data_IF_930751378656
#
_entry.id   IF_930751378656
#
_cell.length_a   1.000
_cell.length_b   1.000
_cell.length_c   1.000
_cell.angle_alpha   90.00
_cell.angle_beta   90.00
_cell.angle_gamma   90.00
#
_symmetry.space_group_name_H-M   'P 1'
#
loop_
_entity.id
_entity.type
_entity.pdbx_description
1 polymer ?
#
# COMPACT_ATOMS: atom_id res chain seq x y z
N UNK A 1 11.26 -11.90 9.52
CA UNK A 1 11.06 -12.93 8.58
C UNK A 1 9.96 -12.68 7.88
N UNK A 2 9.05 -12.20 8.89
CA UNK A 2 7.49 -12.01 8.76
C UNK A 2 7.27 -10.72 7.26
N UNK A 3 8.31 -9.76 7.79
CA UNK A 3 8.04 -8.59 6.93
C UNK A 3 8.54 -8.74 5.85
N UNK A 4 9.72 -9.46 5.31
CA UNK A 4 10.12 -10.09 3.68
C UNK A 4 8.74 -10.44 3.21
N UNK A 5 8.12 -11.84 4.13
CA UNK A 5 6.69 -12.28 3.46
C UNK A 5 5.87 -11.64 3.33
N UNK A 6 5.28 -10.63 3.80
CA UNK A 6 4.66 -9.96 4.00
C UNK A 6 4.60 -8.54 2.52
N UNK A 7 6.02 -8.34 2.67
CA UNK A 7 6.32 -7.54 0.95
C UNK A 7 6.30 -8.51 0.19
N UNK A 8 6.54 -9.27 0.18
CA UNK A 8 6.50 -10.17 -1.22
C UNK A 8 5.04 -10.60 -2.19
N UNK A 9 4.13 -10.97 -0.42
CA UNK A 9 2.61 -11.11 -0.66
C UNK A 9 2.15 -10.13 -1.31
N UNK A 10 2.33 -8.82 -0.86
CA UNK A 10 1.77 -7.38 -1.13
C UNK A 10 2.25 -7.07 -2.70
N UNK A 11 3.45 -7.03 -2.90
CA UNK A 11 3.93 -6.88 -4.09
C UNK A 11 3.56 -7.82 -5.06
N UNK A 12 3.20 -8.91 -5.13
CA UNK A 12 2.68 -10.02 -5.92
C UNK A 12 1.46 -9.66 -6.17
N UNK A 13 0.62 -9.68 -5.24
CA UNK A 13 -0.91 -9.08 -5.12
C UNK A 13 -1.26 -7.57 -6.02
N UNK A 14 -0.58 -7.10 -5.22
CA UNK A 14 -0.43 -5.46 -6.28
C UNK A 14 -0.39 -5.94 -7.62
N UNK A 15 0.72 -6.35 -8.51
CA UNK A 15 1.10 -6.67 -9.44
C UNK A 15 0.50 -7.41 -10.52
N UNK A 16 -0.49 -8.37 -9.51
CA UNK A 16 -1.61 -8.79 -10.45
C UNK A 16 -3.16 -8.72 -10.48
N UNK A 17 -3.24 -7.23 -9.83
CA UNK A 17 -4.17 -6.22 -10.01
C UNK A 17 -4.16 -5.70 -11.36
N UNK A 18 -3.30 -5.45 -12.31
CA UNK A 18 -3.19 -4.85 -13.15
C UNK A 18 -3.88 -3.18 -13.30
N UNK A 19 -3.24 -2.52 -11.62
CA UNK A 19 -3.99 -1.43 -11.39
C UNK A 19 -3.03 -0.23 -11.06
N UNK A 20 -1.58 -1.30 -10.93
CA UNK A 20 -0.52 -0.43 -10.70
C UNK A 20 0.74 0.21 -11.47
N UNK A 21 1.19 1.58 -11.89
CA UNK A 21 2.30 1.60 -12.50
C UNK A 21 3.80 1.76 -11.17
N UNK A 22 3.35 2.31 -10.39
CA UNK A 22 4.65 2.57 -9.50
C UNK A 22 4.32 1.97 -7.84
N UNK A 23 5.13 1.20 -7.74
CA UNK A 23 5.27 0.28 -6.30
C UNK A 23 5.95 1.05 -5.13
N UNK A 24 5.92 1.41 -4.08
CA UNK A 24 7.15 1.66 -3.49
C UNK A 24 6.60 1.24 -2.00
N UNK A 25 7.63 0.26 -1.23
CA UNK A 25 7.58 -0.10 -0.07
C UNK A 25 8.61 -0.05 0.58
N UNK A 26 8.50 -0.03 2.09
CA UNK A 26 9.09 0.11 3.22
C UNK A 26 10.67 -0.67 3.28
N UNK A 27 10.39 -2.27 2.70
CA UNK A 27 11.02 -2.79 2.36
C UNK A 27 11.87 -2.81 1.39
N UNK A 28 11.87 -2.08 0.69
CA UNK A 28 12.51 -2.18 -1.11
C UNK A 28 13.42 -0.52 -1.20
N UNK A 29 14.68 -0.31 -1.32
CA UNK A 29 15.79 0.35 -1.19
C UNK A 29 14.79 1.33 -2.73
N UNK A 30 14.72 0.84 -3.37
CA UNK A 30 14.37 1.45 -5.13
C UNK A 30 12.87 1.23 -4.83
N UNK A 31 12.07 2.28 -5.90
CA UNK A 31 11.06 2.28 -6.11
C UNK A 31 10.88 0.94 -7.71
N UNK A 32 9.51 0.13 -7.28
CA UNK A 32 9.41 -0.99 -8.29
C UNK A 32 8.52 -0.35 -9.37
N UNK A 33 8.94 -0.32 -10.56
CA UNK A 33 8.42 0.06 -11.75
C UNK A 33 7.38 -1.03 -12.48
N UNK A 34 6.34 -0.98 -12.68
CA UNK A 34 5.36 -1.91 -13.39
C UNK A 34 5.44 -2.23 -14.99
N UNK A 35 6.19 -3.32 -15.79
CA UNK A 35 6.40 -3.31 -16.58
C UNK A 35 5.09 -3.06 -17.57
N UNK A 36 4.89 -2.06 -18.77
CA UNK A 36 4.11 -1.99 -19.41
C UNK A 36 2.44 -2.96 -20.14
N UNK A 37 3.02 -3.87 -19.67
CA UNK A 37 2.61 -4.88 -20.32
C UNK A 37 1.04 -5.52 -18.85
N UNK A 38 2.01 -4.98 -18.30
CA UNK A 38 1.05 -5.08 -16.69
C UNK A 38 0.81 -4.11 -16.03
N UNK A 39 0.99 -2.55 -16.52
CA UNK A 39 0.34 -1.23 -16.18
C UNK A 39 -0.39 -0.56 -16.04
N UNK A 40 -1.15 -0.68 -14.75
CA UNK A 40 -2.47 0.42 -14.54
C UNK A 40 -1.90 1.80 -14.32
N UNK A 41 -2.94 2.21 -13.72
CA UNK A 41 -3.14 4.13 -13.45
C UNK A 41 -3.08 4.53 -11.99
N UNK A 42 -2.66 3.82 -10.71
CA UNK A 42 -2.22 3.85 -9.75
C UNK A 42 -0.88 3.97 -9.07
N UNK A 43 -0.49 4.68 -8.38
CA UNK A 43 0.99 4.51 -7.54
C UNK A 43 0.50 4.29 -6.08
N UNK A 44 1.20 3.62 -5.60
CA UNK A 44 0.99 2.93 -4.22
C UNK A 44 2.40 2.80 -3.41
N UNK A 45 2.08 3.59 -2.37
CA UNK A 45 3.17 3.40 -1.52
C UNK A 45 2.56 2.27 -0.13
N UNK A 46 3.73 1.51 0.44
CA UNK A 46 2.86 0.62 1.54
C UNK A 46 4.10 0.61 2.59
N UNK A 47 3.58 0.10 3.91
CA UNK A 47 4.40 -0.18 4.62
C UNK A 47 3.58 -1.87 5.05
N UNK A 48 4.34 -2.93 4.19
CA UNK A 48 3.51 -3.92 4.66
C UNK A 48 3.51 -4.76 6.29
N UNK A 49 4.32 -3.99 6.59
CA UNK A 49 4.03 -4.48 8.22
C UNK A 49 5.05 -3.63 9.20
N UNK A 50 3.73 -2.39 9.65
CA UNK A 50 4.34 -1.78 10.69
C UNK A 50 4.00 -2.29 11.97
N UNK A 51 5.23 -2.08 12.64
CA UNK A 51 5.67 -2.33 14.26
C UNK A 51 6.11 -3.79 14.21
N UNK A 52 6.82 -3.93 12.83
CA UNK A 52 7.67 -5.37 13.10
C UNK A 52 8.43 -5.96 14.17
N UNK A 53 9.29 -4.89 14.84
CA UNK A 53 10.09 -4.90 15.96
C UNK A 53 9.16 -5.49 17.14
N UNK A 54 7.55 -5.46 17.02
CA UNK A 54 7.01 -5.55 17.87
C UNK A 54 6.28 -6.96 18.24
N UNK A 55 6.71 -7.71 17.34
CA UNK A 55 5.99 -8.98 16.55
C UNK A 55 6.52 -9.89 18.43
N UNK A 56 7.21 -10.01 18.45
CA UNK A 56 7.86 -10.81 19.93
C UNK A 56 7.38 -10.49 21.00
N UNK A 57 6.67 -9.39 21.13
CA UNK A 57 5.91 -8.72 22.31
C UNK A 57 4.26 -8.64 22.38
N UNK A 58 4.14 -9.40 21.13
CA UNK A 58 2.39 -9.99 20.74
C UNK A 58 1.50 -8.62 20.71
N UNK A 59 2.36 -7.51 20.80
CA UNK A 59 1.71 -6.04 20.53
C UNK A 59 0.67 -5.70 19.10
N UNK A 60 -0.03 -5.47 18.85
CA UNK A 60 -0.77 -4.93 17.45
C UNK A 60 0.03 -3.97 16.58
N UNK A 61 0.46 -4.95 15.31
CA UNK A 61 0.99 -4.95 14.39
C UNK A 61 0.53 -4.34 13.42
N UNK A 62 0.46 -3.81 11.93
CA UNK A 62 -0.53 -3.17 10.66
C UNK A 62 0.34 -3.36 9.68
N UNK A 63 -0.51 -2.89 8.72
CA UNK A 63 -0.29 -2.49 7.10
C UNK A 63 -0.64 -1.07 7.04
N UNK A 64 0.32 -0.33 6.47
CA UNK A 64 -0.29 0.92 6.11
C UNK A 64 -0.04 0.89 4.39
N UNK A 65 -1.04 1.54 3.93
CA UNK A 65 -1.10 2.10 2.67
C UNK A 65 -1.54 3.44 1.84
N UNK A 66 -1.06 4.29 0.92
CA UNK A 66 -1.48 5.36 0.26
C UNK A 66 -1.61 5.40 -1.01
N UNK A 67 -2.72 5.56 -2.01
CA UNK A 67 -3.05 5.65 -3.64
C UNK A 67 -2.71 6.48 -4.18
N UNK A 68 -2.30 7.00 -5.00
CA UNK A 68 -2.34 8.17 -5.90
C UNK A 68 -2.69 7.98 -7.19
N UNK A 69 -3.07 8.97 -7.89
CA UNK A 69 -3.20 8.45 -9.42
C UNK A 69 -1.85 9.10 -10.23
N UNK A 70 -1.62 8.17 -11.35
CA UNK A 70 -0.34 8.51 -12.07
C UNK A 70 -0.64 9.93 -13.26
N UNK A 71 0.00 10.39 -13.14
CA UNK A 71 -0.17 11.82 -14.38
C UNK A 71 0.30 11.20 -15.54
N UNK A 72 0.83 10.45 -15.60
CA UNK A 72 1.19 9.82 -16.90
C UNK A 72 1.28 7.90 -17.00
N UNK A 73 1.09 7.70 -17.97
CA UNK A 73 1.02 6.17 -18.24
C UNK A 73 2.41 5.60 -19.28
N UNK A 74 3.12 6.11 -20.16
CA UNK A 74 3.72 6.01 -21.11
C UNK A 74 5.26 6.14 -20.53
N UNK A 75 5.10 7.15 -19.95
CA UNK A 75 6.68 7.62 -19.36
C UNK A 75 6.43 7.61 -17.69
N UNK A 76 6.71 6.15 -17.23
CA UNK A 76 6.78 5.90 -15.49
C UNK A 76 8.57 6.26 -15.30
N UNK A 77 8.43 7.26 -14.43
CA UNK A 77 10.02 7.12 -13.54
C UNK A 77 9.40 7.42 -12.20
N UNK A 78 10.21 6.96 -11.04
CA UNK A 78 10.17 6.78 -9.92
C UNK A 78 10.02 8.29 -9.01
N UNK A 79 10.00 9.17 -9.82
CA UNK A 79 9.94 10.83 -9.20
C UNK A 79 8.57 10.99 -9.37
N UNK A 80 7.74 9.90 -9.72
CA UNK A 80 6.45 10.38 -9.80
C UNK A 80 5.69 9.68 -8.71
N UNK A 81 6.24 8.82 -7.77
CA UNK A 81 5.90 8.37 -6.60
C UNK A 81 6.13 9.68 -5.48
N UNK A 82 6.57 10.98 -5.50
CA UNK A 82 7.40 11.54 -4.89
C UNK A 82 6.27 13.20 -4.63
N UNK A 83 4.88 12.19 -4.34
CA UNK A 83 3.40 13.01 -4.51
C UNK A 83 3.77 13.96 -3.33
N UNK A 84 2.33 14.66 -3.47
CA UNK A 84 2.19 15.48 -1.70
C UNK A 84 0.83 14.38 -1.28
N UNK A 85 0.89 14.35 -0.04
CA UNK A 85 -0.23 13.85 0.50
C UNK A 85 -1.98 14.43 0.19
N UNK A 86 -1.79 15.48 0.23
CA UNK A 86 -2.93 15.89 -0.45
C UNK A 86 -3.71 15.28 -1.98
N UNK A 87 -2.73 14.99 -2.77
CA UNK A 87 -3.79 14.13 -3.76
C UNK A 87 -3.47 12.86 -3.75
N UNK A 88 -3.53 12.37 -2.06
CA UNK A 88 -4.09 10.93 -2.18
C UNK A 88 -5.13 10.78 -2.84
N UNK A 89 -6.07 9.54 -3.45
CA UNK A 89 -6.76 9.35 -4.24
C UNK A 89 -7.77 8.15 -2.82
N UNK A 90 -7.16 7.46 -2.49
CA UNK A 90 -7.37 6.77 -1.32
C UNK A 90 -6.11 6.05 -0.35
N UNK A 91 -6.47 5.77 1.13
CA UNK A 91 -5.40 5.72 2.13
C UNK A 91 -6.23 4.81 2.89
N UNK A 92 -5.41 3.92 3.92
CA UNK A 92 -5.75 3.45 4.57
C UNK A 92 -5.05 2.69 5.50
N UNK A 93 -5.25 1.53 6.41
CA UNK A 93 -4.64 0.83 7.36
C UNK A 93 -5.09 -0.34 7.60
N UNK A 94 -4.91 -1.40 7.56
CA UNK A 94 -5.21 -2.79 8.45
C UNK A 94 -3.90 -2.80 9.72
N UNK A 95 -5.33 -3.19 10.50
CA UNK A 95 -4.46 -3.43 12.13
C UNK A 95 -4.87 -4.53 12.38
N UNK A 96 -4.11 -5.66 12.85
CA UNK A 96 -4.04 -6.68 13.23
C UNK A 96 -4.09 -7.02 14.88
N UNK A 97 -4.80 -7.05 15.61
CA UNK A 97 -5.04 -6.89 16.81
C UNK A 97 -5.67 -7.95 17.39
N UNK A 98 -6.38 -7.43 18.95
CA UNK A 98 -7.14 -8.39 18.84
C UNK A 98 -8.63 -8.97 17.93
N UNK A 99 -8.50 -8.06 17.21
CA UNK A 99 -9.63 -7.94 15.75
C UNK A 99 -8.73 -7.49 14.62
N UNK A 100 -9.14 -8.12 13.34
CA UNK A 100 -8.72 -7.46 12.44
C UNK A 100 -9.69 -6.91 11.75
N UNK A 101 -8.96 -5.54 11.59
CA UNK A 101 -9.75 -3.55 11.38
C UNK A 101 -9.26 -3.31 9.79
N UNK A 102 -9.76 -2.90 8.83
CA UNK A 102 -9.58 -2.25 7.88
C UNK A 102 -9.85 -0.99 7.85
N UNK A 103 -9.10 -0.16 8.30
CA UNK A 103 -10.08 1.22 7.90
C UNK A 103 -8.97 2.06 6.81
N UNK A 104 -10.12 2.54 5.88
CA UNK A 104 -10.47 3.29 4.60
C UNK A 104 -10.79 4.44 4.17
N UNK A 105 -10.08 5.67 3.78
CA UNK A 105 -10.55 6.66 3.33
C UNK A 105 -10.57 6.36 1.89
N UNK A 106 -11.73 7.10 0.91
CA UNK A 106 -11.28 7.13 -0.24
C UNK A 106 -11.96 8.89 -0.80
N UNK A 107 -11.60 9.24 -1.52
CA UNK A 107 -11.81 10.29 -2.15
C UNK A 107 -11.84 11.70 -1.32
N UNK A 108 -11.85 12.82 -1.74
CA UNK A 108 -12.13 13.97 -0.69
C UNK A 108 -13.60 13.97 -0.55
N UNK A 109 -13.56 14.12 0.92
CA UNK A 109 -15.05 14.74 1.35
C UNK A 109 -16.01 13.18 1.86
N UNK A 110 -15.61 11.81 1.90
CA UNK A 110 -15.90 10.94 1.67
C UNK A 110 -15.74 9.89 2.78
N UNK A 111 -15.18 10.68 3.73
CA UNK A 111 -14.97 10.67 5.22
C UNK A 111 -14.25 9.36 5.18
N UNK A 112 -13.68 8.56 6.72
CA UNK A 112 -13.49 7.64 6.78
C UNK A 112 -14.24 6.15 7.60
N UNK A 113 -14.26 5.11 7.01
CA UNK A 113 -15.00 3.85 6.94
C UNK A 113 -13.98 2.65 7.55
N UNK A 114 -14.39 2.49 8.89
CA UNK A 114 -13.39 0.75 9.62
C UNK A 114 -14.31 -0.21 9.46
N UNK A 115 -13.91 -1.44 8.63
CA UNK A 115 -14.24 -3.01 8.33
C UNK A 115 -13.86 -3.80 8.75
N UNK A 116 -14.51 -4.31 10.12
CA UNK A 116 -13.83 -5.54 11.14
C UNK A 116 -13.79 -7.06 10.03
N UNK A 117 -13.03 -7.71 9.97
CA UNK A 117 -12.76 -9.09 9.76
C UNK A 117 -13.52 -9.88 10.19
N UNK A 118 -14.67 -10.79 9.77
CA UNK A 118 -15.44 -11.68 10.28
C UNK A 118 -15.50 -12.75 9.51
N UNK A 119 -14.87 -13.78 10.35
CA UNK A 119 -14.33 -15.29 9.59
C UNK A 119 -15.29 -16.22 10.59
#
# INVERSE_FOLDING_TARGET
KLDVLANDLFINLIRSSYTTCILVSEENDEAIIIPPDARGKYIVCMDPLDGSSNIECLVTIGSIFGIWRATSFDNVDYKMALNKGSDLVAAGYAMYGSATVMVLCVGKGSGVHAFTWIQ
#
